data_IF_738204379325
#
_entry.id   IF_738204379325
#
_cell.length_a   1.000
_cell.length_b   1.000
_cell.length_c   1.000
_cell.angle_alpha   90.00
_cell.angle_beta   90.00
_cell.angle_gamma   90.00
#
_symmetry.space_group_name_H-M   'P 1'
#
loop_
_entity.id
_entity.type
_entity.pdbx_description
1 polymer ?
#
# COMPACT_ATOMS: atom_id res chain seq x y z
N UNK A 1 14.84 -18.04 -14.97
CA UNK A 1 14.54 -17.23 -13.82
C UNK A 1 13.67 -16.50 -13.55
N UNK A 2 12.27 -16.47 -12.86
CA UNK A 2 11.08 -15.36 -12.51
C UNK A 2 12.18 -13.45 -12.07
N UNK A 3 13.06 -13.43 -11.38
CA UNK A 3 13.31 -12.40 -11.15
C UNK A 3 15.14 -12.51 -11.27
N UNK A 4 15.42 -11.68 -12.39
CA UNK A 4 16.88 -11.03 -12.96
C UNK A 4 16.91 -9.93 -11.98
N UNK A 5 16.21 -8.92 -11.08
CA UNK A 5 16.43 -8.32 -10.44
C UNK A 5 15.63 -7.81 -8.94
N UNK A 6 16.12 -7.32 -8.47
CA UNK A 6 15.35 -7.18 -6.63
C UNK A 6 14.55 -6.59 -7.06
N UNK A 7 14.79 -5.33 -8.63
CA UNK A 7 14.25 -3.94 -8.77
C UNK A 7 12.82 -3.98 -8.10
N UNK A 8 11.78 -4.66 -9.04
CA UNK A 8 10.59 -4.91 -9.17
C UNK A 8 9.67 -4.98 -8.05
N UNK A 9 10.58 -6.14 -6.76
CA UNK A 9 9.80 -5.97 -5.73
C UNK A 9 9.98 -4.81 -4.84
N UNK A 10 11.53 -4.27 -5.09
CA UNK A 10 11.74 -3.02 -3.89
C UNK A 10 10.44 -1.89 -5.08
N UNK A 11 10.77 -1.71 -6.29
CA UNK A 11 9.61 -0.67 -6.66
C UNK A 11 7.93 -1.08 -6.09
N UNK A 12 7.13 -2.38 -6.24
CA UNK A 12 5.93 -2.32 -5.62
C UNK A 12 6.25 -1.96 -4.25
N UNK A 13 6.88 -2.01 -2.96
CA UNK A 13 7.24 -1.58 -1.69
C UNK A 13 6.88 -0.13 -1.91
N UNK A 14 7.29 0.55 -2.81
CA UNK A 14 7.59 2.15 -2.58
C UNK A 14 6.02 2.63 -3.05
N UNK A 15 5.60 2.00 -3.95
CA UNK A 15 4.33 2.51 -4.81
C UNK A 15 3.19 1.84 -4.57
N UNK A 16 3.57 0.06 -4.38
CA UNK A 16 1.99 -0.06 -3.82
C UNK A 16 2.82 -0.91 -2.61
N UNK A 17 2.59 -1.01 -1.59
CA UNK A 17 3.36 -1.79 0.05
C UNK A 17 2.35 -2.68 0.35
N UNK A 18 1.13 -2.59 0.19
CA UNK A 18 0.25 -3.68 0.99
C UNK A 18 0.12 -4.61 -0.21
N UNK A 19 -0.13 -4.01 -1.20
CA UNK A 19 -0.38 -5.17 -2.11
C UNK A 19 1.24 -6.11 -2.68
N UNK A 20 1.98 -5.39 -2.29
CA UNK A 20 3.56 -6.37 -2.81
C UNK A 20 3.25 -7.14 -1.81
N UNK A 21 2.84 -6.84 -0.50
CA UNK A 21 3.06 -7.71 0.66
C UNK A 21 2.32 -9.10 0.41
N UNK A 22 0.74 -8.74 -0.21
CA UNK A 22 -0.02 -9.78 -0.35
C UNK A 22 0.32 -10.54 -1.80
N UNK A 23 1.13 -9.76 -2.53
CA UNK A 23 1.21 -11.18 -3.26
C UNK A 23 2.62 -12.15 -3.09
N UNK A 24 3.46 -11.63 -1.82
CA UNK A 24 4.38 -12.78 -1.46
C UNK A 24 3.86 -13.29 -0.81
N UNK A 25 2.80 -13.43 -0.15
CA UNK A 25 2.14 -14.21 1.06
C UNK A 25 1.17 -15.45 0.01
N UNK A 26 0.21 -14.53 -0.88
CA UNK A 26 -0.73 -15.55 -1.54
C UNK A 26 0.11 -15.81 -3.09
N UNK A 27 0.74 -15.61 -3.53
CA UNK A 27 1.30 -16.02 -4.93
C UNK A 27 2.24 -16.38 -5.23
N UNK A 28 3.02 -17.23 -4.09
CA UNK A 28 4.38 -17.17 -3.76
C UNK A 28 4.98 -18.70 -5.23
N UNK A 29 3.79 -19.17 -5.91
CA UNK A 29 4.20 -19.44 -7.08
C UNK A 29 3.64 -19.10 -7.98
N UNK A 30 3.29 -17.89 -8.11
CA UNK A 30 2.47 -17.45 -9.32
C UNK A 30 0.98 -16.95 -8.82
N UNK A 31 -0.03 -16.25 -9.61
CA UNK A 31 -1.57 -15.95 -9.31
C UNK A 31 -1.95 -16.98 -10.02
N UNK A 32 -3.21 -17.12 -9.08
CA UNK A 32 -4.22 -18.27 -9.98
C UNK A 32 -5.19 -18.02 -9.09
N UNK A 33 -6.40 -18.46 -10.21
CA UNK A 33 -8.25 -18.43 -9.42
C UNK A 33 -8.56 -17.35 -8.34
N UNK A 34 -8.65 -17.20 -7.20
CA UNK A 34 -9.06 -16.48 -5.97
C UNK A 34 -8.07 -15.48 -6.02
N UNK A 35 -6.53 -15.45 -6.02
CA UNK A 35 -6.03 -15.20 -5.52
C UNK A 35 -5.66 -13.29 -6.01
N UNK A 36 -6.10 -13.52 -7.49
CA UNK A 36 -6.45 -11.62 -8.24
C UNK A 36 -7.50 -10.67 -7.17
N UNK A 37 -8.33 -11.89 -6.44
CA UNK A 37 -9.33 -10.92 -5.14
C UNK A 37 -8.59 -9.99 -4.40
N UNK A 38 -8.11 -10.93 -3.62
CA UNK A 38 -7.08 -10.14 -2.44
C UNK A 38 -6.57 -9.57 -2.91
N UNK A 39 -5.05 -9.45 -4.47
CA UNK A 39 -4.72 -8.32 -5.00
C UNK A 39 -5.34 -7.40 -4.98
N UNK A 40 -6.87 -7.88 -5.28
CA UNK A 40 -6.95 -6.12 -6.07
C UNK A 40 -7.87 -5.50 -4.76
N UNK A 41 -8.19 -6.02 -3.67
CA UNK A 41 -8.52 -5.67 -2.84
C UNK A 41 -7.01 -4.65 -2.34
N UNK A 42 -6.15 -5.22 -2.43
CA UNK A 42 -4.89 -4.80 -1.76
C UNK A 42 -4.22 -3.59 -2.35
N UNK A 43 -4.55 -3.59 -4.11
CA UNK A 43 -4.67 -2.44 -4.84
C UNK A 43 -5.21 -1.51 -4.11
N UNK A 44 -6.47 -1.22 -3.69
CA UNK A 44 -7.40 -0.65 -3.70
C UNK A 44 -7.26 0.23 -2.15
N UNK A 45 -6.86 -0.82 -1.49
CA UNK A 45 -5.98 0.25 0.06
C UNK A 45 -4.99 0.80 -0.23
N UNK A 46 -3.70 0.18 -1.18
CA UNK A 46 -2.74 1.43 -1.51
C UNK A 46 -3.63 2.44 -1.88
N UNK A 47 -3.93 2.75 -3.10
CA UNK A 47 -4.90 3.86 -3.04
C UNK A 47 -5.75 4.97 -2.24
N UNK A 48 -6.48 4.12 -1.41
CA UNK A 48 -6.95 4.58 0.00
C UNK A 48 -6.14 4.90 0.63
N UNK A 49 -4.85 4.89 0.98
CA UNK A 49 -3.84 5.12 1.69
C UNK A 49 -3.61 6.42 1.22
N UNK A 50 -3.11 6.30 0.36
CA UNK A 50 -2.49 7.89 -0.52
C UNK A 50 -4.04 8.59 -0.60
N UNK A 51 -4.79 8.42 -0.51
CA UNK A 51 -6.36 9.62 -0.20
C UNK A 51 -6.65 9.70 1.53
N UNK A 52 -6.86 8.46 1.83
CA UNK A 52 -6.40 8.72 3.40
C UNK A 52 -6.34 9.69 4.23
N UNK A 53 -4.63 9.52 3.91
CA UNK A 53 -4.10 9.87 4.99
C UNK A 53 -4.34 11.70 5.02
N UNK A 54 -4.38 11.94 3.88
CA UNK A 54 -4.28 13.74 4.15
C UNK A 54 -5.91 13.93 4.74
N UNK A 55 -6.65 13.38 4.82
CA UNK A 55 -8.13 13.82 5.06
C UNK A 55 -8.18 13.69 6.96
N UNK A 56 -7.69 12.87 7.64
CA UNK A 56 -7.41 12.83 9.12
C UNK A 56 -6.53 13.84 9.76
N UNK A 57 -5.42 14.19 8.88
CA UNK A 57 -4.71 15.13 10.11
C UNK A 57 -4.45 16.71 9.79
N UNK A 58 -5.66 17.32 9.10
CA UNK A 58 -6.21 18.61 9.39
C UNK A 58 -6.51 19.12 10.59
N UNK A 59 -6.85 18.46 11.22
CA UNK A 59 -7.46 18.36 12.27
C UNK A 59 -7.11 18.35 13.60
N UNK A 60 -5.70 18.25 13.49
CA UNK A 60 -4.97 17.95 14.56
C UNK A 60 -3.47 19.55 14.55
N UNK A 61 -3.91 20.55 14.46
CA UNK A 61 -3.03 21.77 15.19
C UNK A 61 -4.05 22.18 16.29
N UNK A 62 -4.14 21.60 17.78
CA UNK A 62 -4.73 22.33 18.96
C UNK A 62 -3.43 23.16 19.05
N UNK A 63 -3.55 24.76 19.47
CA UNK A 63 -2.46 25.07 20.57
C UNK A 63 -2.23 26.79 19.73
N UNK A 64 -2.65 27.07 18.59
CA UNK A 64 -2.10 28.17 17.97
C UNK A 64 -3.57 29.71 18.38
N UNK A 65 -3.26 29.72 19.74
CA UNK A 65 -4.55 30.76 20.44
C UNK A 65 -3.81 30.80 21.69
N UNK A 66 -3.51 31.69 22.63
CA UNK A 66 -3.43 32.89 23.19
C UNK A 66 -2.72 33.76 23.91
N UNK A 67 -2.38 34.40 23.53
CA UNK A 67 -1.31 35.46 24.05
C UNK A 67 -2.27 36.20 24.88
N UNK A 68 -2.07 35.81 26.21
CA UNK A 68 -1.87 37.01 27.37
C UNK A 68 -1.13 37.22 28.36
#
# INVERSE_FOLDING_TARGET
SAFSSALWPILGLVFLPWTTLMYVIVAPGGVTGFDWVWIILMVIADVAAYGGGGYGNRKQIPGMGSGD
#
